data_IF_757087827649
#
_entry.id   IF_757087827649
#
_cell.length_a   1.000
_cell.length_b   1.000
_cell.length_c   1.000
_cell.angle_alpha   90.00
_cell.angle_beta   90.00
_cell.angle_gamma   90.00
#
_symmetry.space_group_name_H-M   'P 1'
#
loop_
_entity.id
_entity.type
_entity.pdbx_description
1 polymer ?
#
# COMPACT_ATOMS: atom_id res chain seq x y z
N UNK A 1 -20.04 3.39 -6.48
CA UNK A 1 -19.76 2.13 -6.49
C UNK A 1 -18.31 1.56 -7.29
N UNK A 2 -17.46 0.73 -6.55
CA UNK A 2 -16.10 0.41 -7.42
C UNK A 2 -16.79 -0.36 -8.80
N UNK A 3 -15.89 0.01 -9.91
CA UNK A 3 -16.48 -0.26 -11.22
C UNK A 3 -15.80 -1.66 -11.44
N UNK A 4 -15.22 -2.04 -10.88
CA UNK A 4 -14.63 -3.46 -10.26
C UNK A 4 -14.76 -4.24 -8.93
N UNK A 5 -15.00 -5.33 -8.96
CA UNK A 5 -15.21 -5.30 -7.50
C UNK A 5 -13.77 -6.14 -6.98
N UNK A 6 -13.71 -5.26 -5.97
CA UNK A 6 -12.49 -5.90 -5.31
C UNK A 6 -11.90 -7.63 -5.16
N UNK A 7 -13.18 -8.16 -4.92
CA UNK A 7 -13.09 -9.79 -4.61
C UNK A 7 -12.70 -10.38 -6.08
N UNK A 8 -13.09 -9.90 -7.17
CA UNK A 8 -12.29 -10.61 -8.70
C UNK A 8 -10.78 -9.84 -8.60
N UNK A 9 -10.66 -8.58 -8.21
CA UNK A 9 -9.21 -8.49 -8.33
C UNK A 9 -8.05 -9.50 -6.86
N UNK A 10 -9.16 -9.44 -6.12
CA UNK A 10 -8.81 -10.29 -4.58
C UNK A 10 -8.06 -11.27 -5.55
N UNK A 11 -9.01 -12.15 -5.71
CA UNK A 11 -8.87 -13.81 -6.54
C UNK A 11 -7.62 -13.45 -7.46
N UNK A 12 -7.47 -12.97 -8.63
CA UNK A 12 -6.23 -12.45 -9.56
C UNK A 12 -4.97 -12.35 -9.15
N UNK A 13 -4.97 -11.70 -7.58
CA UNK A 13 -4.08 -11.56 -7.04
C UNK A 13 -3.19 -12.58 -6.38
N UNK A 14 -4.30 -13.13 -5.50
CA UNK A 14 -3.82 -14.32 -5.16
C UNK A 14 -3.48 -15.41 -5.58
N UNK A 15 -3.49 -15.45 -6.99
CA UNK A 15 -2.96 -16.77 -8.07
C UNK A 15 -1.04 -16.59 -8.39
N UNK A 16 -0.55 -15.46 -7.65
CA UNK A 16 0.35 -15.20 -7.90
C UNK A 16 1.34 -15.30 -6.35
N UNK A 17 2.23 -15.49 -6.44
CA UNK A 17 2.91 -14.90 -4.73
C UNK A 17 2.91 -14.19 -4.44
N UNK A 18 2.98 -13.90 -3.18
CA UNK A 18 2.34 -12.72 -2.29
C UNK A 18 3.40 -11.18 -2.71
N UNK A 19 4.82 -11.58 -2.53
CA UNK A 19 5.87 -10.40 -3.19
C UNK A 19 5.41 -9.59 -4.48
N UNK A 20 5.15 -10.92 -5.74
CA UNK A 20 4.92 -10.63 -7.18
C UNK A 20 3.49 -9.65 -6.97
N UNK A 21 2.42 -10.12 -6.22
CA UNK A 21 1.20 -9.33 -6.20
C UNK A 21 1.14 -8.20 -5.40
N UNK A 22 1.94 -8.13 -4.35
CA UNK A 22 2.52 -6.65 -4.06
C UNK A 22 3.03 -5.77 -5.08
N UNK A 23 3.60 -5.85 -5.47
CA UNK A 23 4.27 -5.32 -6.63
C UNK A 23 3.66 -4.85 -7.78
N UNK A 24 2.75 -6.16 -8.48
CA UNK A 24 1.61 -5.78 -9.75
C UNK A 24 0.63 -4.76 -8.66
N UNK A 25 0.20 -5.22 -7.75
CA UNK A 25 -0.58 -3.78 -6.88
C UNK A 25 -0.08 -3.02 -6.83
N UNK A 26 1.12 -2.47 -6.82
CA UNK A 26 1.60 -0.50 -6.32
C UNK A 26 1.75 0.06 -8.21
N UNK A 27 2.14 -1.28 -9.00
CA UNK A 27 2.01 -0.72 -10.51
C UNK A 27 0.78 -0.44 -10.87
N UNK A 28 -0.14 -1.18 -10.78
CA UNK A 28 -1.08 -1.09 -11.02
C UNK A 28 -2.43 0.13 -10.64
N UNK A 29 -1.71 0.66 -9.32
CA UNK A 29 -2.25 1.42 -8.35
C UNK A 29 -1.67 3.11 -9.56
N UNK A 30 -0.33 2.89 -9.06
CA UNK A 30 0.27 3.69 -10.22
C UNK A 30 -0.19 4.28 -11.59
N UNK A 31 -0.17 2.78 -12.44
CA UNK A 31 -0.98 3.20 -13.61
C UNK A 31 -2.44 3.93 -13.54
N UNK A 32 -3.12 3.71 -13.21
CA UNK A 32 -4.85 4.06 -12.84
C UNK A 32 -4.77 5.65 -12.52
N UNK A 33 -3.55 6.18 -11.60
CA UNK A 33 -3.03 7.36 -10.81
C UNK A 33 -2.63 8.26 -12.19
N UNK A 34 -1.29 7.49 -12.54
CA UNK A 34 -1.28 8.52 -14.14
C UNK A 34 -2.57 9.14 -15.26
N UNK A 35 -3.32 7.72 -15.06
CA UNK A 35 -4.57 8.04 -15.94
C UNK A 35 -6.34 8.84 -15.31
N UNK A 36 -5.58 9.33 -13.78
CA UNK A 36 -6.46 10.24 -13.15
C UNK A 36 -8.49 9.72 -12.91
N UNK A 37 -7.59 7.98 -12.93
CA UNK A 37 -8.97 6.67 -12.65
C UNK A 37 -8.86 6.69 -11.16
N UNK A 38 -8.10 6.80 -10.44
CA UNK A 38 -8.43 6.14 -9.19
C UNK A 38 -9.43 6.89 -7.93
N UNK A 39 -9.78 8.25 -8.36
CA UNK A 39 -11.44 8.53 -8.16
C UNK A 39 -12.43 7.85 -8.25
N UNK A 40 -12.47 7.08 -9.29
CA UNK A 40 -13.52 6.13 -9.74
C UNK A 40 -13.70 4.63 -9.02
N UNK A 41 -12.63 4.37 -8.21
CA UNK A 41 -12.57 3.37 -7.47
C UNK A 41 -12.40 3.97 -5.96
N UNK A 42 -12.34 4.57 -5.28
CA UNK A 42 -12.34 4.75 -3.74
C UNK A 42 -13.36 5.71 -3.96
N UNK A 43 -13.97 6.48 -4.44
CA UNK A 43 -15.06 7.55 -4.01
C UNK A 43 -14.36 8.73 -3.15
N UNK A 44 -15.38 9.37 -2.58
CA UNK A 44 -14.83 10.81 -1.85
C UNK A 44 -14.89 10.22 -0.41
N UNK A 45 -13.44 10.86 0.10
CA UNK A 45 -13.48 10.25 1.54
C UNK A 45 -14.31 11.62 2.42
N UNK A 46 -14.92 10.63 3.17
CA UNK A 46 -15.49 11.40 4.30
C UNK A 46 -14.42 11.86 5.70
N UNK A 47 -14.63 12.98 5.52
CA UNK A 47 -13.33 13.95 6.47
C UNK A 47 -13.94 14.36 7.90
N UNK A 48 -12.74 14.06 8.82
CA UNK A 48 -13.07 14.27 10.33
C UNK A 48 -11.79 14.95 10.48
N UNK A 49 -11.68 16.23 10.56
CA UNK A 49 -9.87 16.15 10.80
C UNK A 49 -10.05 16.34 12.04
N UNK A 50 -8.25 15.95 12.52
CA UNK A 50 -7.87 16.27 13.94
C UNK A 50 -6.21 17.11 13.89
N UNK A 51 -6.09 17.28 15.14
CA UNK A 51 -4.54 18.09 15.20
C UNK A 51 -4.06 16.94 15.92
N UNK A 52 -2.98 16.33 15.82
CA UNK A 52 -1.97 15.85 16.85
C UNK A 52 -0.36 16.14 16.23
N UNK A 53 0.20 15.96 17.37
CA UNK A 53 1.54 16.64 17.50
C UNK A 53 1.90 18.16 16.61
N UNK A 54 0.49 18.60 16.57
CA UNK A 54 0.98 20.14 15.80
C UNK A 54 0.81 20.23 14.34
N UNK A 55 0.11 18.50 13.96
CA UNK A 55 0.01 17.87 11.88
C UNK A 55 -1.70 17.86 12.32
N UNK A 56 -1.97 18.71 11.34
CA UNK A 56 -3.52 18.66 11.21
C UNK A 56 -3.66 17.50 10.03
N UNK A 57 -4.20 16.40 10.47
CA UNK A 57 -4.30 14.88 9.86
C UNK A 57 -6.01 15.27 8.89
N UNK A 58 -6.43 14.89 7.76
CA UNK A 58 -7.89 15.01 7.20
C UNK A 58 -9.38 13.91 7.79
N UNK A 59 -8.24 13.21 8.31
CA UNK A 59 -8.98 11.72 9.22
C UNK A 59 -8.10 10.95 9.70
N UNK A 60 -8.39 9.85 10.28
CA UNK A 60 -7.71 9.42 11.95
C UNK A 60 -7.19 8.25 11.17
N UNK A 61 -7.34 7.34 10.10
CA UNK A 61 -7.19 6.17 9.28
C UNK A 61 -5.59 6.09 8.33
N UNK A 62 -4.75 6.14 8.82
CA UNK A 62 -3.51 6.05 7.71
C UNK A 62 -3.06 4.88 7.47
N UNK A 63 -2.14 5.06 6.23
CA UNK A 63 -1.24 4.01 6.23
C UNK A 63 -0.14 3.21 6.74
N UNK A 64 -0.23 1.96 6.91
CA UNK A 64 1.29 2.00 7.94
C UNK A 64 2.47 1.75 6.69
N UNK A 65 3.87 2.07 7.38
CA UNK A 65 5.12 1.45 7.09
C UNK A 65 5.16 0.05 6.54
N UNK A 66 5.94 -0.12 5.06
CA UNK A 66 6.44 -1.23 4.83
C UNK A 66 5.58 -1.20 3.32
N UNK A 67 4.69 -1.05 3.02
CA UNK A 67 3.72 -0.85 1.64
C UNK A 67 4.51 0.11 1.01
N UNK A 68 5.28 1.12 1.02
CA UNK A 68 5.99 2.02 -0.23
C UNK A 68 6.67 1.96 0.46
N UNK A 69 7.83 1.35 0.46
CA UNK A 69 9.24 1.30 1.32
C UNK A 69 10.28 2.72 0.64
N UNK A 70 10.09 2.91 -0.31
CA UNK A 70 11.38 3.70 -1.55
C UNK A 70 10.16 4.81 -1.53
N UNK A 71 9.15 5.22 -1.18
CA UNK A 71 8.41 5.90 -1.70
C UNK A 71 7.85 6.25 -2.52
N UNK A 72 7.55 5.29 -3.81
CA UNK A 72 7.73 5.79 -4.91
C UNK A 72 5.97 5.48 -5.69
N UNK A 73 5.16 5.65 -4.68
CA UNK A 73 4.05 5.10 -5.09
C UNK A 73 3.15 5.81 -4.17
N UNK A 74 3.67 7.03 -3.25
CA UNK A 74 3.05 7.47 -1.85
C UNK A 74 2.12 8.93 -2.83
N UNK A 75 2.16 8.86 -4.11
CA UNK A 75 1.13 10.00 -4.41
C UNK A 75 -0.34 9.08 -4.95
N UNK A 76 -0.30 8.37 -5.93
CA UNK A 76 -0.85 6.93 -5.87
C UNK A 76 -1.98 6.58 -4.54
N UNK A 77 -1.18 6.06 -3.90
CA UNK A 77 -1.70 6.15 -2.13
C UNK A 77 -2.52 7.08 -1.74
N UNK A 78 -1.93 7.95 -1.88
CA UNK A 78 -2.96 8.99 -0.85
C UNK A 78 -4.30 9.49 -1.47
N UNK A 79 -4.27 8.90 -2.47
CA UNK A 79 -5.50 9.06 -3.53
C UNK A 79 -6.55 8.19 -2.97
N UNK A 80 -6.24 7.00 -2.37
CA UNK A 80 -7.04 5.76 -1.98
C UNK A 80 -8.01 6.17 -0.71
N UNK A 81 -7.66 7.40 -0.08
CA UNK A 81 -8.55 7.62 1.49
C UNK A 81 -7.64 8.11 2.58
N UNK A 82 -6.46 7.45 2.75
CA UNK A 82 -5.78 7.77 3.86
C UNK A 82 -6.00 9.66 4.61
N UNK A 83 -5.45 9.49 5.88
CA UNK A 83 -5.15 10.78 6.20
C UNK A 83 -3.65 11.04 6.07
N UNK A 84 -2.72 9.75 6.46
CA UNK A 84 -1.93 10.10 6.17
C UNK A 84 -0.88 8.78 5.53
N UNK A 85 0.41 8.28 5.07
CA UNK A 85 0.94 7.35 4.67
C UNK A 85 2.80 7.78 5.48
N UNK A 86 2.52 6.75 5.85
CA UNK A 86 3.93 6.27 6.56
C UNK A 86 4.44 5.26 5.47
N UNK A 87 5.51 6.12 4.54
CA UNK A 87 6.74 5.25 3.67
C UNK A 87 7.83 4.66 4.88
N UNK A 88 8.50 3.80 3.88
CA UNK A 88 9.82 3.34 4.82
C UNK A 88 9.36 1.91 4.69
N UNK A 89 10.09 0.79 5.68
CA UNK A 89 11.10 1.69 6.28
C UNK A 89 12.54 1.63 5.75
N UNK A 90 13.11 2.79 5.32
CA UNK A 90 14.55 2.83 4.66
C UNK A 90 15.56 3.14 5.48
N UNK A 91 16.85 2.28 5.05
CA UNK A 91 17.86 2.17 5.56
C UNK A 91 18.63 3.49 4.91
N UNK A 92 19.91 3.78 5.79
CA UNK A 92 20.84 4.69 5.69
C UNK A 92 21.64 4.03 4.16
N UNK A 93 21.64 2.83 4.04
CA UNK A 93 22.43 2.50 2.22
C UNK A 93 21.16 1.60 1.98
N UNK A 94 21.16 1.14 0.32
CA UNK A 94 20.56 0.10 -0.05
C UNK A 94 20.55 -1.72 0.78
N UNK A 95 19.49 -2.08 0.84
CA UNK A 95 20.14 -3.44 1.11
C UNK A 95 18.72 -4.30 0.58
N UNK A 96 19.00 -5.25 0.16
CA UNK A 96 18.21 -6.44 -0.87
C UNK A 96 16.96 -7.05 0.24
N UNK A 97 17.71 -6.90 1.97
CA UNK A 97 16.81 -7.64 2.52
C UNK A 97 17.06 -8.94 2.39
N UNK A 98 16.39 -10.01 3.44
CA UNK A 98 16.16 -11.37 3.64
C UNK A 98 15.76 -12.20 2.27
N UNK A 99 16.75 -13.63 2.11
CA UNK A 99 16.17 -14.38 0.98
C UNK A 99 14.88 -14.51 1.05
N UNK A 100 14.07 -15.21 -0.73
CA UNK A 100 13.03 -15.56 -1.08
C UNK A 100 12.80 -16.72 -0.60
N UNK A 101 11.31 -17.49 -0.60
CA UNK A 101 9.99 -16.63 -0.18
C UNK A 101 10.14 -16.03 1.57
N UNK A 102 9.50 -14.44 1.38
CA UNK A 102 9.81 -13.94 2.68
C UNK A 102 8.54 -12.99 3.17
N UNK A 103 7.37 -13.46 2.65
CA UNK A 103 5.73 -13.19 2.55
C UNK A 103 5.22 -13.70 2.63
N UNK A 104 4.29 -14.37 3.43
CA UNK A 104 3.37 -14.98 3.41
C UNK A 104 1.87 -14.60 3.81
N UNK A 105 1.04 -15.22 3.07
CA UNK A 105 -0.53 -15.02 3.12
C UNK A 105 -0.91 -16.41 3.81
N UNK A 106 -2.21 -15.89 5.42
CA UNK A 106 -2.65 -16.90 6.00
C UNK A 106 -4.12 -16.56 5.66
N UNK A 107 -4.79 -16.99 4.48
CA UNK A 107 -6.34 -16.49 4.33
C UNK A 107 -7.09 -16.33 5.00
N UNK A 108 -7.71 -17.82 5.49
CA UNK A 108 -8.65 -17.62 6.54
C UNK A 108 -8.49 -17.07 7.69
N UNK A 109 -7.81 -16.43 8.16
CA UNK A 109 -7.14 -15.95 9.36
C UNK A 109 -7.04 -14.14 8.89
N UNK A 110 -7.31 -14.04 7.80
CA UNK A 110 -7.24 -12.47 7.16
C UNK A 110 -5.44 -11.97 7.15
N UNK A 111 -4.53 -13.03 7.67
CA UNK A 111 -3.50 -12.56 8.31
C UNK A 111 -2.41 -12.74 7.43
N UNK A 112 -1.46 -11.77 7.51
CA UNK A 112 0.11 -11.88 6.89
C UNK A 112 1.45 -12.42 7.64
N UNK A 113 2.06 -13.00 7.13
CA UNK A 113 3.65 -13.17 8.29
C UNK A 113 4.75 -12.92 7.39
N UNK A 114 5.78 -11.74 7.54
CA UNK A 114 6.87 -11.67 7.17
C UNK A 114 8.15 -12.08 7.25
N UNK A 115 8.98 -11.61 6.79
CA UNK A 115 10.76 -11.78 7.23
C UNK A 115 11.47 -11.14 6.08
N UNK A 116 10.54 -9.50 5.71
CA UNK A 116 11.28 -8.96 4.73
C UNK A 116 12.88 -8.48 4.69
N UNK A 117 12.73 -8.11 6.39
CA UNK A 117 14.90 -7.52 6.78
C UNK A 117 14.86 -6.17 5.62
N UNK A 118 13.94 -5.42 6.01
CA UNK A 118 14.20 -3.97 5.71
C UNK A 118 14.54 -3.90 4.40
N UNK A 119 14.05 -4.71 3.31
CA UNK A 119 14.65 -4.62 1.95
C UNK A 119 14.03 -3.27 1.39
N UNK A 120 14.79 -2.02 0.75
CA UNK A 120 15.25 -1.03 0.81
C UNK A 120 16.28 -0.54 -0.33
N UNK A 121 16.38 0.86 -0.83
CA UNK A 121 16.98 1.71 -2.13
C UNK A 121 17.92 2.12 -1.39
N UNK A 122 17.87 2.84 0.06
CA UNK A 122 18.96 3.61 0.43
C UNK A 122 18.15 5.06 0.29
#
# INVERSE_FOLDING_TARGET
MSLIPYKLVRKILFMFDPETAHGLSLRGLNFLYQLKLINLLFGKNKTKPINIMGINFPNRVGLAAGLDKDGEYFQAISQCGFGFVEIGTVTPLAQTGNDKPRLFRLVEAEAIINRMGFNNKG
#
